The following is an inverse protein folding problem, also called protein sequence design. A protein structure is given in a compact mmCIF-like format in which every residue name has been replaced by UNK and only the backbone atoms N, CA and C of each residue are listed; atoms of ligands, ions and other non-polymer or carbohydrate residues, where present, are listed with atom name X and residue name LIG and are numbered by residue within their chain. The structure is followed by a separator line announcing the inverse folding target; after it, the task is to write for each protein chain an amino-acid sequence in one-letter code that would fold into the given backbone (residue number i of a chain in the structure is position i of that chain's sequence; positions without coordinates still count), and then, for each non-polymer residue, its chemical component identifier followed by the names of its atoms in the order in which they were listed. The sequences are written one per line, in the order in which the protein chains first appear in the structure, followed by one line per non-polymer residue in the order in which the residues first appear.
data_IF_235685082670
#
_entry.id   IF_235685082670
#
_cell.length_a   1.000
_cell.length_b   1.000
_cell.length_c   1.000
_cell.angle_alpha   90.00
_cell.angle_beta   90.00
_cell.angle_gamma   90.00
#
_symmetry.space_group_name_H-M   'P 1'
#
loop_
_entity.id
_entity.type
_entity.pdbx_description
1 polymer ?
#
# COMPACT_ATOMS: atom_id res chain seq x y z
N UNK A 1 -6.83 7.67 -18.61
CA UNK A 1 -7.07 9.09 -17.60
C UNK A 1 -6.94 8.94 -16.60
N UNK A 2 -5.65 9.78 -16.01
CA UNK A 2 -5.18 9.44 -14.43
C UNK A 2 -5.95 10.54 -13.79
N UNK A 3 -6.98 10.08 -12.81
CA UNK A 3 -8.33 10.67 -12.41
C UNK A 3 -7.73 10.70 -10.76
N UNK A 4 -7.55 12.17 -10.45
CA UNK A 4 -7.14 12.73 -9.32
C UNK A 4 -7.60 11.97 -8.36
N UNK A 5 -7.45 11.27 -6.97
CA UNK A 5 -7.86 10.72 -6.02
C UNK A 5 -8.71 12.19 -5.45
N UNK A 6 -9.98 11.88 -4.53
CA UNK A 6 -9.99 12.26 -3.98
C UNK A 6 -9.10 12.69 -2.46
N UNK A 7 -8.20 14.02 -1.94
CA UNK A 7 -7.13 14.15 -1.23
C UNK A 7 -7.37 13.55 -0.05
N UNK A 8 -5.92 12.58 -0.51
CA UNK A 8 -6.06 11.39 0.45
C UNK A 8 -5.24 12.06 1.62
N UNK A 9 -5.93 12.17 2.76
CA UNK A 9 -4.92 12.36 3.78
C UNK A 9 -3.54 11.74 4.76
N UNK A 10 -3.14 11.03 3.20
CA UNK A 10 -1.69 10.02 3.32
C UNK A 10 -0.69 11.29 3.20
N UNK A 11 -0.66 12.05 2.58
CA UNK A 11 -0.11 13.25 1.83
C UNK A 11 -0.43 14.25 1.47
N UNK A 12 -1.14 15.17 2.17
CA UNK A 12 -1.86 16.58 1.50
C UNK A 12 -1.23 16.87 -0.11
N UNK A 13 0.06 16.52 -0.23
CA UNK A 13 0.60 17.28 -1.25
C UNK A 13 1.51 16.29 -2.17
N UNK A 14 0.90 15.20 -2.53
CA UNK A 14 1.38 14.02 -3.11
C UNK A 14 0.58 13.85 -4.38
N UNK A 15 1.55 13.73 -5.28
CA UNK A 15 1.02 13.46 -6.70
C UNK A 15 0.60 11.79 -6.97
N UNK A 16 0.08 11.37 -7.16
CA UNK A 16 -0.46 9.62 -6.54
C UNK A 16 -0.48 8.90 -8.85
N UNK A 17 0.20 8.54 -9.08
CA UNK A 17 0.16 7.20 -10.06
C UNK A 17 -0.31 5.93 -9.85
N UNK A 18 -1.13 5.46 -10.57
CA UNK A 18 -1.63 4.32 -9.82
C UNK A 18 -1.00 3.20 -11.79
N UNK A 19 -0.47 2.04 -10.78
CA UNK A 19 -0.01 1.44 -12.25
C UNK A 19 -1.34 0.08 -12.47
N UNK A 20 -1.07 -0.52 -13.16
CA UNK A 20 -1.79 -1.66 -13.76
C UNK A 20 -1.27 -3.15 -13.33
N UNK A 21 -2.11 -4.07 -12.82
CA UNK A 21 -1.55 -5.18 -12.54
C UNK A 21 -1.38 -5.34 -11.37
N UNK A 22 -1.93 -6.34 -10.80
CA UNK A 22 -1.41 -6.93 -9.04
C UNK A 22 -1.85 -8.35 -9.06
N UNK A 23 -0.60 -8.88 -8.01
CA UNK A 23 -0.58 -10.66 -7.51
C UNK A 23 -1.65 -10.80 -6.33
N UNK A 24 -2.59 -10.27 -6.36
CA UNK A 24 -3.34 -10.42 -5.15
C UNK A 24 -4.28 -9.85 -5.46
N UNK A 25 -5.78 -10.81 -5.31
CA UNK A 25 -7.07 -10.61 -5.31
C UNK A 25 -7.60 -10.31 -3.81
N UNK A 26 -7.46 -9.25 -3.61
CA UNK A 26 -7.86 -8.72 -2.07
C UNK A 26 -9.35 -8.92 -2.01
N UNK A 27 -10.17 -9.75 -1.17
CA UNK A 27 -12.07 -9.57 -1.26
C UNK A 27 -12.59 -7.95 -1.10
N UNK A 28 -11.68 -6.94 -0.56
CA UNK A 28 -12.13 -5.70 -0.09
C UNK A 28 -11.55 -4.69 -1.63
N UNK A 29 -11.27 -5.21 -2.09
CA UNK A 29 -10.19 -4.15 -2.81
C UNK A 29 -11.02 -2.95 -3.77
N UNK A 30 -10.16 -1.91 -3.57
CA UNK A 30 -11.16 -0.80 -3.86
C UNK A 30 -10.75 0.11 -5.17
N UNK A 31 -10.28 -0.89 -5.35
CA UNK A 31 -9.72 -0.47 -7.15
C UNK A 31 -9.47 -1.93 -8.09
N UNK A 32 -10.65 -2.82 -7.98
CA UNK A 32 -10.71 -4.06 -8.99
C UNK A 32 -10.43 -3.57 -10.39
N UNK A 33 -10.52 -2.55 -10.97
CA UNK A 33 -10.11 -1.90 -11.97
C UNK A 33 -8.36 -2.12 -12.63
N UNK A 34 -7.48 -1.68 -11.58
CA UNK A 34 -5.98 -2.01 -11.69
C UNK A 34 -5.34 -3.54 -11.42
N UNK A 35 -6.63 -4.47 -11.10
CA UNK A 35 -5.76 -6.01 -11.21
C UNK A 35 -5.44 -6.73 -12.55
N UNK A 36 -5.88 -6.66 -13.59
CA UNK A 36 -5.86 -7.17 -14.65
C UNK A 36 -4.61 -6.02 -15.22
N UNK A 37 -3.61 -6.81 -15.70
CA UNK A 37 -2.73 -5.94 -16.20
C UNK A 37 -3.20 -5.48 -17.96
N UNK A 38 -2.63 -4.41 -18.92
CA UNK A 38 -3.28 -4.10 -19.92
C UNK A 38 -4.48 -3.17 -20.08
N UNK A 39 -5.33 -3.08 -18.59
CA UNK A 39 -6.44 -1.90 -19.18
C UNK A 39 -5.83 -0.79 -19.22
N UNK A 40 -5.12 -0.28 -18.26
CA UNK A 40 -4.66 1.18 -18.31
C UNK A 40 -3.95 1.95 -19.52
N UNK A 41 -3.46 3.32 -19.30
CA UNK A 41 -2.74 3.71 -20.73
C UNK A 41 -1.62 3.84 -20.22
N UNK A 42 -1.28 3.35 -21.38
CA UNK A 42 0.68 3.24 -21.31
C UNK A 42 1.09 5.12 -21.50
N UNK A 43 1.96 5.12 -20.42
CA UNK A 43 1.78 6.53 -20.38
C UNK A 43 3.93 6.97 -20.26
N UNK A 44 4.15 7.51 -20.99
CA UNK A 44 5.56 7.91 -21.55
C UNK A 44 6.64 8.29 -20.02
N UNK A 45 7.56 7.62 -19.45
CA UNK A 45 8.22 8.10 -18.37
C UNK A 45 8.15 9.36 -18.04
N UNK A 46 8.91 10.37 -19.14
CA UNK A 46 9.23 11.50 -19.29
C UNK A 46 7.98 12.47 -19.19
N UNK A 47 7.07 12.23 -19.34
CA UNK A 47 5.82 12.71 -18.98
C UNK A 47 5.32 13.07 -17.62
N UNK A 48 5.50 11.60 -17.19
CA UNK A 48 5.42 11.17 -15.32
C UNK A 48 6.37 12.47 -14.95
N UNK A 49 7.60 12.09 -15.38
CA UNK A 49 8.67 13.69 -14.52
C UNK A 49 8.31 14.77 -14.82
N UNK A 50 7.72 15.22 -16.03
CA UNK A 50 7.49 16.78 -16.17
C UNK A 50 6.31 16.61 -15.43
N UNK A 51 5.56 16.17 -15.28
CA UNK A 51 4.18 16.55 -14.15
C UNK A 51 4.30 16.43 -12.49
N UNK A 52 5.67 15.55 -11.95
CA UNK A 52 5.63 15.48 -11.33
C UNK A 52 6.93 17.11 -10.76
N UNK A 53 7.67 17.37 -11.57
CA UNK A 53 8.62 18.25 -11.81
C UNK A 53 7.72 19.54 -11.42
N UNK A 54 6.70 19.79 -12.69
CA UNK A 54 5.81 20.86 -12.22
C UNK A 54 4.74 20.95 -11.07
N UNK A 55 4.62 19.85 -10.48
CA UNK A 55 3.51 19.83 -9.47
C UNK A 55 4.95 20.22 -8.11
N UNK A 56 5.75 20.47 -8.24
CA UNK A 56 7.21 20.00 -6.99
C UNK A 56 7.03 21.85 -6.49
N UNK A 57 6.79 22.38 -6.58
CA UNK A 57 6.49 23.62 -5.77
C UNK A 57 5.19 23.41 -4.93
N UNK A 58 4.28 22.56 -4.73
CA UNK A 58 2.84 22.43 -4.19
C UNK A 58 3.40 21.08 -3.30
N UNK A 59 4.50 20.62 -3.22
CA UNK A 59 4.99 19.52 -2.41
C UNK A 59 5.22 19.91 -0.88
N UNK A 60 5.63 20.60 -0.59
CA UNK A 60 5.93 21.41 0.34
C UNK A 60 7.31 20.55 1.13
N UNK A 61 7.51 20.24 2.48
CA UNK A 61 8.71 19.94 2.68
C UNK A 61 8.55 18.28 2.90
N UNK A 62 7.68 17.93 2.56
CA UNK A 62 6.75 16.51 3.30
C UNK A 62 6.38 16.23 1.88
N UNK A 63 5.91 16.12 0.69
CA UNK A 63 4.87 16.17 -0.32
C UNK A 63 5.96 15.26 -1.07
N UNK A 64 6.03 14.33 -2.46
CA UNK A 64 5.95 14.49 -3.59
C UNK A 64 5.83 13.42 -4.48
N UNK A 65 6.40 12.42 -4.77
CA UNK A 65 5.13 11.38 -5.43
C UNK A 65 5.35 10.02 -5.27
N UNK A 66 3.67 9.24 -4.96
CA UNK A 66 3.93 8.25 -4.64
C UNK A 66 3.17 7.45 -6.27
N UNK A 67 4.14 5.95 -6.13
CA UNK A 67 3.73 4.87 -6.96
C UNK A 67 2.75 3.82 -6.46
N UNK A 68 0.95 3.95 -6.51
CA UNK A 68 0.43 2.74 -6.09
C UNK A 68 -0.45 2.35 -7.26
N UNK A 69 -1.45 1.93 -6.77
CA UNK A 69 -2.57 1.00 -7.73
C UNK A 69 -3.00 -0.23 -7.82
N UNK A 70 -2.77 -1.07 -8.83
CA UNK A 70 -2.48 -2.43 -8.72
C UNK A 70 -1.73 -2.93 -7.75
N UNK A 71 -0.15 -3.63 -7.84
CA UNK A 71 0.63 -3.38 -7.55
C UNK A 71 2.60 -2.74 -8.27
N UNK A 72 2.85 -1.71 -8.13
CA UNK A 72 3.62 -1.27 -8.71
C UNK A 72 5.22 -1.93 -9.01
N UNK A 73 5.34 -2.37 -8.26
CA UNK A 73 6.51 -3.78 -8.12
C UNK A 73 6.30 -4.56 -9.17
N UNK A 74 5.25 -4.65 -9.75
CA UNK A 74 5.28 -5.21 -11.35
C UNK A 74 6.36 -4.81 -12.45
N UNK A 75 6.07 -3.09 -12.35
CA UNK A 75 6.60 -2.64 -13.41
C UNK A 75 7.90 -1.85 -13.00
N UNK A 76 8.67 -2.90 -12.07
CA UNK A 76 9.85 -2.35 -11.07
C UNK A 76 11.19 -2.23 -12.18
N UNK A 77 11.28 -2.74 -13.18
CA UNK A 77 12.10 -2.55 -14.23
C UNK A 77 12.04 -1.18 -14.96
N UNK A 78 10.85 -0.85 -15.34
CA UNK A 78 10.11 0.51 -15.95
C UNK A 78 10.36 1.62 -14.85
N UNK A 79 9.98 1.30 -13.61
CA UNK A 79 9.95 2.26 -12.43
C UNK A 79 11.63 3.10 -11.85
N UNK A 80 12.61 2.11 -12.15
CA UNK A 80 13.89 2.06 -11.47
C UNK A 80 14.54 3.50 -12.63
N UNK A 81 14.49 4.01 -13.79
CA UNK A 81 15.10 4.97 -14.05
C UNK A 81 14.34 6.16 -13.98
N UNK A 82 12.69 5.68 -14.19
CA UNK A 82 12.15 6.78 -13.64
C UNK A 82 12.35 7.29 -12.29
N UNK A 83 12.51 6.73 -11.11
CA UNK A 83 12.78 6.81 -9.99
C UNK A 83 13.99 7.44 -9.56
N UNK A 84 14.68 7.13 -10.17
CA UNK A 84 16.36 7.75 -10.42
C UNK A 84 16.13 8.95 -11.05
N UNK A 85 15.98 9.48 -12.22
CA UNK A 85 15.22 10.79 -12.83
C UNK A 85 14.18 11.91 -11.42
N UNK A 86 13.53 10.82 -10.96
CA UNK A 86 12.88 12.14 -9.83
C UNK A 86 13.88 12.02 -9.04
N UNK A 87 14.10 11.09 -8.04
CA UNK A 87 15.43 11.67 -7.60
C UNK A 87 16.49 12.53 -7.66
N UNK A 88 16.94 12.79 -8.57
CA UNK A 88 17.69 13.57 -9.39
C UNK A 88 17.56 14.91 -9.41
N UNK A 89 16.08 14.71 -9.74
CA UNK A 89 15.11 16.30 -9.64
C UNK A 89 15.21 16.70 -7.96
N UNK A 90 15.67 15.97 -7.30
CA UNK A 90 14.96 16.46 -5.64
C UNK A 90 13.83 16.10 -5.56
N UNK A 91 12.88 15.19 -5.91
CA UNK A 91 11.53 14.59 -5.43
C UNK A 91 11.68 13.39 -4.61
N UNK A 92 11.18 13.61 -3.18
CA UNK A 92 10.78 12.32 -2.44
C UNK A 92 9.86 11.24 -3.43
N UNK A 93 10.58 10.41 -3.43
CA UNK A 93 9.87 9.34 -4.13
C UNK A 93 8.82 8.38 -3.02
N UNK A 94 7.59 7.57 -2.87
CA UNK A 94 7.38 6.86 -2.24
C UNK A 94 6.18 5.57 -2.86
N UNK A 95 6.70 4.77 -2.32
CA UNK A 95 6.00 3.04 -2.72
C UNK A 95 4.84 2.77 -2.09
N UNK A 96 3.84 2.62 -2.57
CA UNK A 96 2.25 1.35 -1.96
C UNK A 96 2.56 0.36 -2.64
N UNK A 97 2.67 -0.50 -1.78
CA UNK A 97 3.46 -1.85 -2.22
C UNK A 97 2.25 -2.95 -0.92
N UNK A 98 1.99 -3.97 -1.85
CA UNK A 98 2.18 -5.51 -0.73
C UNK A 98 3.13 -6.37 -0.80
N UNK A 99 4.02 -5.88 -0.76
CA UNK A 99 5.79 -6.34 -0.87
C UNK A 99 5.20 -8.16 -1.40
N UNK A 100 4.63 -8.53 -2.26
CA UNK A 100 3.92 -10.23 -2.58
C UNK A 100 5.42 -10.25 -3.98
N UNK A 101 5.61 -9.00 -4.37
CA UNK A 101 6.73 -9.79 -5.86
C UNK A 101 8.15 -9.18 -5.06
N UNK A 102 8.73 -10.51 -5.52
CA UNK A 102 10.17 -9.95 -5.35
C UNK A 102 10.98 -11.00 -6.73
N UNK A 103 12.70 -9.36 -7.05
CA UNK A 103 13.30 -9.69 -8.39
C UNK A 103 14.78 -9.10 -8.14
N UNK A 104 15.23 -8.72 -8.67
CA UNK A 104 16.55 -7.94 -8.52
C UNK A 104 15.70 -6.21 -9.16
N UNK A 105 15.19 -6.15 -9.77
CA UNK A 105 14.37 -4.89 -10.55
C UNK A 105 13.88 -4.46 -9.13
N UNK A 106 12.93 -5.22 -8.46
CA UNK A 106 12.31 -5.19 -7.37
C UNK A 106 13.34 -4.49 -5.76
N UNK A 107 13.90 -5.09 -5.57
CA UNK A 107 15.41 -4.73 -4.83
C UNK A 107 15.83 -3.68 -5.09
N UNK A 108 16.12 -3.30 -6.35
CA UNK A 108 16.81 -1.91 -6.77
C UNK A 108 15.96 -0.71 -6.69
N UNK A 109 14.67 -1.22 -6.98
CA UNK A 109 13.73 -0.09 -6.84
C UNK A 109 13.12 0.31 -5.30
N UNK A 110 13.24 -0.66 -3.99
CA UNK A 110 12.66 -0.60 -3.18
C UNK A 110 14.17 -0.39 -2.63
N UNK A 111 15.37 0.18 -3.10
CA UNK A 111 16.65 0.71 -2.32
C UNK A 111 16.68 1.90 -2.77
N UNK A 112 16.04 2.57 -3.74
CA UNK A 112 15.95 3.82 -4.53
C UNK A 112 15.13 5.04 -3.92
N UNK A 113 13.86 4.17 -3.35
CA UNK A 113 12.65 5.40 -2.94
C UNK A 113 12.84 5.58 -1.40
N UNK A 114 12.13 6.76 -0.93
CA UNK A 114 12.31 7.17 -0.08
C UNK A 114 11.64 6.77 1.12
N UNK A 115 10.71 5.92 0.60
CA UNK A 115 9.57 5.53 2.19
C UNK A 115 8.95 4.24 1.25
N UNK A 116 8.56 3.06 1.93
CA UNK A 116 7.79 2.34 1.27
C UNK A 116 6.62 2.16 2.48
N UNK A 117 4.93 2.49 1.99
CA UNK A 117 4.09 2.02 2.21
C UNK A 117 3.55 0.79 1.83
N UNK A 118 3.73 -0.20 3.68
CA UNK A 118 3.95 -2.28 3.17
C UNK A 118 2.76 -1.96 3.46
N UNK A 119 1.97 -2.80 2.82
CA UNK A 119 0.73 -3.63 3.05
C UNK A 119 0.71 -4.62 3.41
N UNK A 120 0.43 -5.05 4.88
CA UNK A 120 0.70 -6.44 5.72
C UNK A 120 -0.75 -6.59 5.46
N UNK A 121 -1.64 -7.50 4.93
CA UNK A 121 -3.16 -8.00 4.73
C UNK A 121 -3.43 -8.80 5.55
N UNK A 122 -2.66 -9.46 6.41
CA UNK A 122 -3.06 -10.63 7.84
C UNK A 122 -1.17 -11.14 8.17
N UNK A 123 -1.51 -11.40 9.28
CA UNK A 123 -0.32 -12.21 9.63
C UNK A 123 -0.08 -13.77 9.66
N UNK A 124 -1.45 -14.24 9.59
CA UNK A 124 -2.05 -15.28 9.71
C UNK A 124 -1.40 -15.97 8.15
N UNK A 125 -0.90 -16.99 7.60
CA UNK A 125 -0.33 -17.57 5.98
C UNK A 125 -2.09 -18.14 5.44
N UNK A 126 -2.59 -18.42 5.83
CA UNK A 126 -3.58 -19.36 5.28
C UNK A 126 -5.35 -18.32 5.50
N UNK A 127 -4.82 -17.26 6.25
CA UNK A 127 -6.36 -16.07 6.32
C UNK A 127 -5.97 -15.20 5.96
N UNK A 128 -4.50 -15.29 5.73
CA UNK A 128 -3.56 -14.19 3.93
C UNK A 128 -4.54 -14.65 2.56
N UNK A 129 -4.22 -16.08 2.51
CA UNK A 129 -4.74 -16.73 1.27
C UNK A 129 -6.37 -16.51 1.07
N UNK A 130 -6.93 -16.98 2.30
CA UNK A 130 -7.92 -16.28 2.22
C UNK A 130 -8.91 -15.06 1.27
N UNK A 131 -8.20 -14.17 2.20
CA UNK A 131 -8.65 -12.82 2.03
C UNK A 131 -7.72 -12.20 0.80
N UNK A 132 -6.46 -12.86 0.18
CA UNK A 132 -5.70 -12.06 -0.95
C UNK A 132 -5.71 -13.02 -2.64
N UNK A 133 -6.16 -14.39 -1.51
CA UNK A 133 -5.37 -15.11 -2.97
C UNK A 133 -4.41 -15.22 -2.77
N UNK A 134 -3.32 -15.45 -1.93
CA UNK A 134 -1.75 -15.41 -1.89
C UNK A 134 -1.46 -15.76 -0.39
N UNK A 135 -0.27 -16.84 -0.06
CA UNK A 135 0.10 -16.45 1.24
C UNK A 135 1.52 -15.13 1.22
N UNK A 136 1.38 -15.06 3.07
CA UNK A 136 2.24 -13.62 2.97
C UNK A 136 3.70 -14.09 3.05
N UNK A 137 4.28 -14.76 3.18
CA UNK A 137 5.87 -15.27 2.84
C UNK A 137 6.37 -14.35 2.43
N UNK A 138 6.26 -14.02 1.14
CA UNK A 138 6.88 -12.50 0.21
C UNK A 138 6.89 -11.65 0.86
N UNK A 139 5.50 -11.10 1.15
CA UNK A 139 5.05 -9.57 1.92
C UNK A 139 6.44 -9.79 3.30
N UNK A 140 6.24 -10.68 3.73
CA UNK A 140 7.19 -11.10 5.02
C UNK A 140 8.42 -10.71 4.97
N UNK A 141 9.13 -11.21 3.65
CA UNK A 141 10.53 -11.23 3.40
C UNK A 141 10.87 -9.78 3.55
N UNK A 142 10.01 -9.20 2.32
CA UNK A 142 10.03 -7.83 2.09
C UNK A 142 10.24 -6.66 3.44
N UNK A 143 9.47 -7.09 4.03
CA UNK A 143 9.28 -6.37 5.32
C UNK A 143 11.09 -6.68 6.04
N UNK A 144 11.28 -8.06 6.10
CA UNK A 144 12.48 -8.09 6.70
C UNK A 144 14.03 -7.78 5.85
N UNK A 145 13.96 -7.34 4.70
CA UNK A 145 14.37 -7.01 3.66
C UNK A 145 14.72 -5.28 4.06
N UNK A 146 13.57 -4.79 4.05
CA UNK A 146 13.46 -3.31 4.56
C UNK A 146 14.37 -2.89 5.75
N UNK A 147 14.08 -3.76 6.96
CA UNK A 147 14.37 -3.69 8.39
C UNK A 147 16.00 -3.99 8.26
N UNK A 148 16.07 -4.86 7.64
CA UNK A 148 17.51 -5.37 7.31
C UNK A 148 18.52 -4.37 6.64
N UNK A 149 17.50 -3.21 5.53
CA UNK A 149 18.36 -2.35 5.05
C UNK A 149 18.51 -0.98 5.74
N UNK A 150 17.64 -0.86 6.86
CA UNK A 150 17.45 0.22 7.51
C UNK A 150 16.37 1.14 6.72
N UNK A 151 15.68 0.74 5.76
CA UNK A 151 14.59 1.49 4.84
C UNK A 151 13.40 1.57 5.72
N UNK A 152 13.01 2.90 5.46
CA UNK A 152 11.53 3.59 6.55
C UNK A 152 10.71 2.98 5.73
N UNK A 153 10.02 2.29 6.34
CA UNK A 153 8.60 1.94 5.62
C UNK A 153 7.08 2.32 7.26
N UNK A 154 6.07 2.82 6.20
CA UNK A 154 4.73 2.29 7.32
C UNK A 154 4.25 1.06 6.95
N UNK A 155 4.12 0.43 8.02
CA UNK A 155 2.63 -0.96 7.96
C UNK A 155 1.65 -0.35 7.91
N UNK A 156 1.01 -0.94 6.69
CA UNK A 156 -1.03 -0.52 6.82
C UNK A 156 -1.12 -2.12 7.07
N UNK A 157 -2.27 -1.85 7.69
CA UNK A 157 -3.19 -2.80 8.16
C UNK A 157 -4.64 -2.68 7.66
N UNK A 158 -5.29 -3.09 6.97
CA UNK A 158 -6.78 -2.61 6.51
C UNK A 158 -7.89 -3.68 7.92
N UNK A 159 -8.34 -3.18 8.64
CA UNK A 159 -9.54 -3.70 9.57
C UNK A 159 -10.65 -4.28 8.93
N UNK A 160 -10.81 -5.27 8.78
CA UNK A 160 -12.13 -5.74 8.12
C UNK A 160 -12.60 -6.58 9.21
N UNK A 161 -14.15 -5.96 9.99
CA UNK A 161 -14.75 -6.97 10.26
C UNK A 161 -14.82 -8.43 10.37
N UNK A 162 -15.00 -9.01 10.91
CA UNK A 162 -14.77 -10.74 10.74
C UNK A 162 -14.05 -11.31 10.13
N UNK A 163 -12.92 -10.79 10.05
CA UNK A 163 -11.81 -11.33 8.73
C UNK A 163 -10.60 -10.98 9.16
N UNK A 164 -10.04 -9.53 9.50
CA UNK A 164 -8.72 -9.37 10.07
C UNK A 164 -8.82 -8.41 11.17
N UNK A 165 -9.94 -8.31 12.35
CA UNK A 165 -10.41 -7.77 13.02
C UNK A 165 -10.02 -8.45 14.42
N UNK A 166 -9.80 -9.79 14.67
CA UNK A 166 -9.77 -10.72 15.41
C UNK A 166 -8.30 -10.17 16.39
N UNK A 167 -8.49 -10.10 17.93
CA UNK A 167 -7.43 -10.22 18.80
C UNK A 167 -6.20 -10.60 18.30
N UNK A 168 -6.43 -12.20 18.14
CA UNK A 168 -5.16 -13.14 17.58
C UNK A 168 -4.39 -12.11 16.50
N UNK A 169 -5.18 -12.27 15.47
CA UNK A 169 -4.66 -11.49 14.17
C UNK A 169 -3.82 -9.96 14.31
N UNK A 170 -3.73 -9.25 15.44
CA UNK A 170 -3.53 -8.14 15.23
C UNK A 170 -2.36 -8.44 16.60
N UNK A 171 -2.05 -9.15 17.22
CA UNK A 171 -1.27 -9.56 18.51
C UNK A 171 -0.06 -10.26 17.30
N UNK A 172 -0.59 -11.29 16.33
CA UNK A 172 0.37 -11.57 15.79
C UNK A 172 1.26 -10.90 14.77
N UNK A 173 0.65 -9.93 14.15
CA UNK A 173 1.48 -8.76 13.44
C UNK A 173 1.97 -8.13 14.37
N UNK A 174 1.74 -7.43 15.35
CA UNK A 174 2.62 -6.72 16.47
C UNK A 174 4.04 -7.78 16.68
N UNK A 175 3.42 -8.80 17.61
CA UNK A 175 4.56 -10.18 17.70
C UNK A 175 5.55 -10.32 16.63
N UNK A 176 4.89 -10.18 15.16
CA UNK A 176 6.10 -10.61 14.23
C UNK A 176 6.80 -9.10 13.94
N UNK A 177 6.46 -7.80 13.75
CA UNK A 177 7.23 -6.76 13.20
C UNK A 177 7.67 -5.42 14.13
N UNK A 178 6.89 -5.77 15.17
CA UNK A 178 6.57 -4.96 16.43
C UNK A 178 8.05 -4.73 16.90
N UNK A 179 8.86 -5.69 16.90
CA UNK A 179 10.81 -5.32 16.75
C UNK A 179 11.44 -4.88 15.92
N UNK A 180 10.96 -4.38 14.80
CA UNK A 180 11.46 -3.58 13.72
C UNK A 180 11.41 -1.90 13.92
N UNK A 181 12.93 -1.71 13.62
CA UNK A 181 13.29 -0.20 14.02
C UNK A 181 12.81 0.29 12.64
N UNK A 182 12.68 0.29 11.40
CA UNK A 182 12.30 1.00 10.09
C UNK A 182 11.04 0.93 9.93
N UNK A 183 10.21 0.24 11.04
CA UNK A 183 8.79 0.74 11.20
C UNK A 183 8.31 2.41 11.76
N UNK A 184 8.21 2.89 10.77
CA UNK A 184 7.95 4.56 11.36
C UNK A 184 6.69 4.57 11.51
N UNK A 185 5.79 4.10 11.60
CA UNK A 185 4.22 4.41 12.11
C UNK A 185 3.54 3.20 11.52
N UNK A 186 2.47 2.63 12.17
CA UNK A 186 1.62 1.98 11.60
C UNK A 186 0.24 2.77 11.51
N UNK A 187 -0.55 2.13 9.84
CA UNK A 187 -1.59 2.85 9.84
C UNK A 187 -2.46 1.58 9.71
N UNK A 188 -3.62 1.71 10.78
CA UNK A 188 -4.88 0.99 10.89
C UNK A 188 -5.64 2.02 9.85
N UNK A 189 -6.41 1.18 8.84
CA UNK A 189 -7.10 1.83 7.55
C UNK A 189 -8.79 0.80 8.14
N UNK A 190 -9.89 1.83 8.26
CA UNK A 190 -11.10 1.41 8.11
C UNK A 190 -11.61 0.44 7.11
N UNK A 191 -11.96 -0.46 7.06
CA UNK A 191 -12.74 -0.99 5.73
C UNK A 191 -14.32 -0.24 5.51
N UNK A 192 -13.86 0.13 4.01
CA UNK A 192 -14.71 0.55 3.25
C UNK A 192 -15.53 0.32 2.09
N UNK A 193 -16.90 0.60 1.61
CA UNK A 193 -17.52 -0.15 0.64
C UNK A 193 -17.09 0.95 -0.35
N UNK A 194 -16.35 2.19 -0.53
CA UNK A 194 -16.23 3.07 -1.81
C UNK A 194 -15.23 2.40 -3.07
N UNK A 195 -15.13 1.24 -3.33
CA UNK A 195 -14.70 0.61 -4.04
C UNK A 195 -16.48 0.02 -4.98
N UNK A 196 -17.14 -0.43 -4.29
CA UNK A 196 -18.58 -1.33 -4.65
C UNK A 196 -18.82 -1.09 -6.09
N UNK A 197 -18.77 0.29 -5.98
CA UNK A 197 -19.70 0.84 -7.56
C UNK A 197 -18.63 0.26 -8.95
N UNK A 198 -17.34 0.03 -8.59
CA UNK A 198 -16.34 -0.41 -9.55
C UNK A 198 -16.91 -1.74 -9.93
N UNK A 199 -16.52 -2.43 -8.88
CA UNK A 199 -17.02 -3.51 -8.95
C UNK A 199 -18.86 -4.56 -10.03
N UNK A 200 -19.38 -3.35 -9.73
CA UNK A 200 -20.72 -3.03 -10.11
C UNK A 200 -20.51 -3.13 -12.04
N UNK A 201 -20.14 -1.98 -11.81
CA UNK A 201 -19.40 -1.22 -13.53
C UNK A 201 -18.87 -1.97 -14.47
N UNK A 202 -17.66 -2.68 -14.02
CA UNK A 202 -17.28 -4.37 -14.42
C UNK A 202 -18.06 -5.44 -14.45
N UNK A 203 -19.32 -5.56 -13.87
CA UNK A 203 -20.27 -6.85 -13.95
C UNK A 203 -19.25 -8.18 -12.70
N UNK A 204 -18.67 -7.28 -11.98
CA UNK A 204 -17.72 -8.44 -10.91
C UNK A 204 -18.74 -8.52 -9.78
N UNK A 205 -19.00 -9.39 -9.21
CA UNK A 205 -19.27 -9.80 -7.79
C UNK A 205 -18.38 -9.45 -6.61
N UNK A 206 -19.38 -8.17 -5.63
CA UNK A 206 -18.31 -8.07 -4.32
C UNK A 206 -18.35 -8.87 -3.49
N UNK A 207 -17.19 -9.54 -2.80
CA UNK A 207 -17.76 -10.95 -2.07
C UNK A 207 -17.82 -10.54 -0.40
N UNK A 208 -17.43 -8.90 -0.42
CA UNK A 208 -17.90 -8.65 1.50
C UNK A 208 -19.62 -7.66 1.58
N UNK A 209 -20.51 -7.90 0.72
CA UNK A 209 -21.18 -7.14 0.74
C UNK A 209 -22.31 -6.69 2.03
N UNK A 210 -22.22 -8.14 2.90
CA UNK A 210 -22.58 -8.14 3.65
C UNK A 210 -21.88 -7.76 5.47
N UNK A 211 -20.55 -7.29 4.77
CA UNK A 211 -19.59 -6.99 6.43
C UNK A 211 -19.87 -5.14 5.91
N UNK A 212 -19.98 -4.49 7.57
CA UNK A 212 -20.33 -3.60 7.58
C UNK A 212 -19.24 -2.88 7.91
N UNK A 213 -19.14 -1.54 7.53
CA UNK A 213 -17.84 -0.30 8.17
C UNK A 213 -17.51 -0.87 9.35
N UNK A 214 -16.35 -0.31 10.11
CA UNK A 214 -15.82 -0.57 11.33
C UNK A 214 -16.60 0.91 12.20
N UNK A 215 -16.91 0.12 13.21
CA UNK A 215 -17.61 0.77 14.52
C UNK A 215 -16.08 2.25 14.83
N UNK A 216 -16.15 2.97 15.67
CA UNK A 216 -15.43 3.86 16.06
C UNK A 216 -14.38 2.83 17.38
N UNK A 217 -15.46 2.34 18.27
CA UNK A 217 -15.06 1.43 19.45
C UNK A 217 -14.48 -0.47 19.00
N UNK A 218 -14.41 -0.67 17.76
CA UNK A 218 -13.51 -1.56 16.95
C UNK A 218 -12.36 -1.02 16.43
N UNK A 219 -12.18 0.14 15.82
CA UNK A 219 -10.92 0.63 15.59
C UNK A 219 -10.00 1.32 16.55
N UNK A 220 -10.48 1.64 17.70
CA UNK A 220 -10.10 2.42 18.85
C UNK A 220 -9.38 0.71 19.99
N UNK A 221 -10.12 -0.18 19.98
CA UNK A 221 -9.77 -1.13 20.25
C UNK A 221 -8.66 -1.97 19.59
N UNK A 222 -8.92 -2.07 17.92
CA UNK A 222 -7.44 -2.42 17.21
C UNK A 222 -6.62 -1.68 17.49
N UNK A 223 -6.11 -0.16 17.74
CA UNK A 223 -5.24 0.50 17.84
C UNK A 223 -4.87 0.60 19.05
N UNK A 224 -5.36 0.38 20.16
CA UNK A 224 -4.81 0.12 21.69
C UNK A 224 -3.65 -1.14 21.08
N UNK A 225 -4.58 -2.27 21.34
CA UNK A 225 -3.46 -3.47 20.63
C UNK A 225 -1.98 -3.36 19.67
N UNK A 226 -2.26 -2.32 18.70
CA UNK A 226 -1.18 -2.38 18.21
C UNK A 226 -0.43 -1.30 18.80
N UNK A 227 -0.64 -0.67 19.85
CA UNK A 227 0.32 0.24 20.36
C UNK A 227 0.80 -0.18 21.39
N UNK A 228 0.95 -1.46 21.75
CA UNK A 228 1.56 -2.16 22.77
C UNK A 228 2.57 -2.86 22.39
N UNK A 229 2.83 -2.87 20.74
CA UNK A 229 4.22 -3.27 19.86
C UNK A 229 4.84 -2.13 19.18
N UNK A 230 4.16 -1.33 18.60
CA UNK A 230 4.39 -0.33 17.89
C UNK A 230 3.99 1.53 18.58
N UNK A 231 5.44 2.30 18.47
CA UNK A 231 5.15 3.67 19.05
C UNK A 231 4.24 4.59 18.28
N UNK A 232 4.33 4.31 17.40
CA UNK A 232 3.28 5.62 16.59
C UNK A 232 2.40 4.51 15.33
N UNK A 233 0.71 4.93 15.86
CA UNK A 233 -0.31 3.78 15.57
C UNK A 233 -1.02 4.79 15.24
N UNK A 234 -1.54 5.52 13.83
CA UNK A 234 -2.39 6.17 13.31
C UNK A 234 -3.66 5.54 12.61
N UNK A 235 -4.81 5.77 12.93
CA UNK A 235 -5.90 5.73 12.46
C UNK A 235 -6.57 6.94 11.32
N UNK A 236 -6.58 6.63 10.40
CA UNK A 236 -6.73 6.89 8.74
C UNK A 236 -8.65 6.71 8.66
#
# INVERSE_FOLDING_TARGET
MIRRPPRSTLFPYTTLFRSQGCNFRCLYCANPDTIEAGAGTLTDPAEILRMAVDQKPFFGRRGGVTFSGGEPTFQAAELVPLVKSLKEAGIHVCIDSNGGVWNPAVEELLGLVDLVLLDVKQADPERHRALTGRENAQTLRTAAWLEAHGKPFWLRYVLVPGISDAEADIRALGERLGGYKSVERVELLPYHTLGVHKYEAMGLEYKLRDVRENTPEQLDRAAALLREYFPTVVVN
#
